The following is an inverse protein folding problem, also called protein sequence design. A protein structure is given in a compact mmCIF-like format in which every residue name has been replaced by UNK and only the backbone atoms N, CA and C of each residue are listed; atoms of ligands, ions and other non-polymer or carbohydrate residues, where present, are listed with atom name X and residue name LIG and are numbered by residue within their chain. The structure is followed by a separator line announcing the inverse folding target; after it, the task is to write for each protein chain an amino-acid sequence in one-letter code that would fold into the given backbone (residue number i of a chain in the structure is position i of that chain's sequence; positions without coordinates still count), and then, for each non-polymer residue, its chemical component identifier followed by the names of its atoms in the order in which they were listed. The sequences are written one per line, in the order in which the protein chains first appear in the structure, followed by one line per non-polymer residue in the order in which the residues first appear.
data_IF_112093697179
#
_entry.id   IF_112093697179
#
_cell.length_a   1.000
_cell.length_b   1.000
_cell.length_c   1.000
_cell.angle_alpha   90.00
_cell.angle_beta   90.00
_cell.angle_gamma   90.00
#
_symmetry.space_group_name_H-M   'P 1'
#
loop_
_entity.id
_entity.type
_entity.pdbx_description
1 polymer ?
#
# COMPACT_ATOMS: atom_id res chain seq x y z
N UNK A 1 -24.00 -8.75 -3.95
CA UNK A 1 -23.53 -7.16 -3.43
C UNK A 1 -23.61 -6.94 -2.55
N UNK A 2 -24.50 -7.45 -2.02
CA UNK A 2 -24.39 -6.56 -0.35
C UNK A 2 -23.50 -7.26 0.78
N UNK A 3 -22.51 -8.69 0.03
CA UNK A 3 -21.19 -8.79 0.93
C UNK A 3 -20.10 -8.30 0.55
N UNK A 4 -19.70 -8.04 -0.58
CA UNK A 4 -18.59 -7.32 -0.92
C UNK A 4 -18.57 -5.76 -0.65
N UNK A 5 -19.88 -5.06 -0.53
CA UNK A 5 -20.17 -4.05 0.33
C UNK A 5 -19.60 -3.84 1.71
N UNK A 6 -19.83 -4.82 2.38
CA UNK A 6 -19.83 -5.10 3.66
C UNK A 6 -18.33 -5.30 4.20
N UNK A 7 -17.63 -6.35 3.32
CA UNK A 7 -15.79 -6.50 3.11
C UNK A 7 -14.73 -4.77 3.02
N UNK A 8 -15.66 -4.28 2.01
CA UNK A 8 -15.07 -2.76 1.82
C UNK A 8 -15.10 -1.99 2.67
N UNK A 9 -16.73 -2.13 3.77
CA UNK A 9 -16.59 -1.03 4.87
C UNK A 9 -15.66 -1.73 5.78
N UNK A 10 -15.73 -3.03 5.77
CA UNK A 10 -14.66 -3.45 7.45
C UNK A 10 -13.42 -3.38 7.03
N UNK A 11 -13.09 -3.35 5.64
CA UNK A 11 -11.18 -3.02 5.39
C UNK A 11 -10.63 -1.38 5.29
N UNK A 12 -12.19 -0.14 4.75
CA UNK A 12 -12.02 1.00 5.68
C UNK A 12 -12.16 1.00 6.38
N UNK A 13 -12.57 0.93 7.49
CA UNK A 13 -12.56 0.58 9.14
C UNK A 13 -11.41 0.29 9.90
N UNK A 14 -10.82 -0.63 9.28
CA UNK A 14 -8.93 -1.04 9.55
C UNK A 14 -8.41 0.02 9.48
N UNK A 15 -8.42 1.06 8.83
CA UNK A 15 -7.50 2.28 8.72
C UNK A 15 -7.96 3.52 9.07
N UNK A 16 -6.59 4.52 10.12
CA UNK A 16 -7.25 6.16 10.00
C UNK A 16 -7.02 6.55 8.73
N UNK A 17 -7.00 8.04 8.39
CA UNK A 17 -6.86 8.83 7.66
C UNK A 17 -5.61 9.28 7.27
N UNK A 18 -4.45 8.99 8.46
CA UNK A 18 -2.96 9.25 8.63
C UNK A 18 -2.67 7.93 7.95
N UNK A 19 -2.91 7.42 8.30
CA UNK A 19 -2.41 5.42 7.84
C UNK A 19 -2.71 5.35 6.41
N UNK A 20 -4.15 5.27 5.75
CA UNK A 20 -4.77 5.88 4.43
C UNK A 20 -3.59 6.56 3.56
N UNK A 21 -3.27 7.96 3.93
CA UNK A 21 -2.45 9.14 3.41
C UNK A 21 -0.93 8.51 3.45
N UNK A 22 -0.48 7.28 4.71
CA UNK A 22 0.84 6.68 4.35
C UNK A 22 0.98 5.54 3.21
N UNK A 23 -0.52 5.00 3.19
CA UNK A 23 -0.79 3.73 2.02
C UNK A 23 -0.42 4.88 0.86
N UNK A 24 -1.07 5.61 0.13
CA UNK A 24 -1.26 6.58 -0.52
C UNK A 24 0.37 6.83 -1.15
N UNK A 25 1.08 7.42 -0.17
CA UNK A 25 2.15 7.60 -0.37
C UNK A 25 3.34 6.60 -0.91
N UNK A 26 3.44 5.72 -0.34
CA UNK A 26 4.10 4.13 -0.69
C UNK A 26 3.53 3.15 -1.91
N UNK A 27 2.19 3.08 -2.12
CA UNK A 27 2.01 3.18 -3.29
C UNK A 27 2.25 4.24 -4.37
N UNK A 28 2.36 5.16 -4.41
CA UNK A 28 2.75 6.00 -5.42
C UNK A 28 4.47 5.67 -5.68
N UNK A 29 5.29 6.09 -4.30
CA UNK A 29 6.46 5.78 -4.66
C UNK A 29 6.55 4.10 -5.20
N UNK A 30 6.13 3.21 -5.08
CA UNK A 30 6.35 1.88 -5.50
C UNK A 30 6.01 2.14 -7.27
N UNK A 31 4.95 2.31 -7.32
CA UNK A 31 4.60 3.38 -8.94
C UNK A 31 5.27 3.75 -10.22
N UNK A 32 6.83 4.66 -8.65
CA UNK A 32 7.65 5.19 -9.87
C UNK A 32 9.08 4.95 -9.49
N UNK A 33 9.23 3.73 -9.02
CA UNK A 33 10.51 3.14 -8.72
C UNK A 33 10.79 3.01 -10.36
N UNK A 34 10.50 2.79 -10.91
CA UNK A 34 11.16 2.57 -12.90
C UNK A 34 11.01 3.96 -13.28
N UNK A 35 10.49 4.95 -12.81
CA UNK A 35 10.39 6.16 -13.68
C UNK A 35 9.38 6.16 -14.87
N UNK A 36 8.66 4.85 -14.86
CA UNK A 36 7.02 4.61 -16.02
C UNK A 36 6.13 4.14 -15.33
N UNK A 37 5.07 5.22 -15.21
CA UNK A 37 3.80 4.70 -14.61
C UNK A 37 2.61 3.76 -15.84
N UNK A 38 2.68 2.40 -15.86
CA UNK A 38 2.04 2.30 -16.86
C UNK A 38 0.50 2.25 -16.66
N UNK A 39 -0.46 1.99 -17.63
CA UNK A 39 -1.75 2.16 -17.72
C UNK A 39 -2.73 1.02 -16.37
N UNK A 40 -1.80 -0.13 -15.95
CA UNK A 40 -2.30 -1.19 -15.05
C UNK A 40 -1.87 -1.27 -13.63
N UNK A 41 -0.89 -0.27 -13.77
CA UNK A 41 -0.44 -0.03 -12.37
C UNK A 41 -1.23 1.54 -12.34
N UNK A 42 -1.85 2.26 -12.87
CA UNK A 42 -2.73 3.53 -12.67
C UNK A 42 -4.09 2.84 -12.28
N UNK A 43 -4.60 1.83 -12.89
CA UNK A 43 -5.77 1.31 -12.86
C UNK A 43 -5.68 0.64 -11.57
N UNK A 44 -4.85 -0.64 -10.62
CA UNK A 44 -4.57 -0.94 -9.83
C UNK A 44 -4.27 0.01 -8.43
N UNK A 45 -3.85 0.68 -8.73
CA UNK A 45 -3.85 1.94 -7.50
C UNK A 45 -5.31 2.82 -7.70
N UNK A 46 -5.82 2.85 -8.52
CA UNK A 46 -7.15 3.27 -8.53
C UNK A 46 -8.58 2.11 -7.93
N UNK A 47 -8.14 0.82 -7.91
CA UNK A 47 -8.73 -0.13 -7.29
C UNK A 47 -8.36 -0.27 -5.94
N UNK A 48 -7.15 0.06 -5.23
CA UNK A 48 -6.73 0.23 -4.47
C UNK A 48 -7.01 1.68 -3.31
N UNK A 49 -7.51 2.73 -4.06
CA UNK A 49 -8.00 3.47 -3.26
C UNK A 49 -9.51 3.70 -3.44
N UNK A 50 -9.99 2.71 -4.61
CA UNK A 50 -11.58 2.88 -4.11
C UNK A 50 -12.25 1.26 -2.59
N UNK A 51 -11.09 0.86 -2.94
CA UNK A 51 -10.86 -0.44 -1.52
C UNK A 51 -10.64 0.54 -0.23
N UNK A 52 -9.81 0.87 0.26
CA UNK A 52 -9.77 1.95 0.85
C UNK A 52 -10.47 2.92 1.23
N UNK A 53 -11.16 3.48 0.44
CA UNK A 53 -12.36 4.67 0.61
C UNK A 53 -11.34 5.98 0.92
N UNK A 54 -10.35 6.22 -0.30
CA UNK A 54 -9.40 7.20 0.06
C UNK A 54 -10.69 8.32 -1.04
N UNK A 55 -10.55 9.16 -0.04
CA UNK A 55 -10.86 10.59 -0.60
C UNK A 55 -9.90 11.45 -1.20
N UNK A 56 -10.42 12.46 -1.94
CA UNK A 56 -9.91 13.47 -2.19
C UNK A 56 -8.46 14.44 -1.36
N UNK A 57 -8.98 14.46 -0.20
CA UNK A 57 -8.45 15.10 1.12
C UNK A 57 -6.84 14.18 1.58
N UNK A 58 -7.59 13.19 2.08
CA UNK A 58 -6.64 12.09 2.07
C UNK A 58 -5.49 11.58 1.19
N UNK A 59 -5.61 10.98 -0.08
CA UNK A 59 -5.08 10.88 -1.73
C UNK A 59 -3.78 12.25 -1.72
N UNK A 60 -4.45 13.47 -1.31
CA UNK A 60 -3.92 14.78 -1.05
C UNK A 60 -2.50 15.31 -0.12
N UNK A 61 -2.72 14.84 0.92
CA UNK A 61 -2.22 14.67 1.89
C UNK A 61 -1.42 13.32 1.93
N UNK A 62 -1.70 12.82 1.53
CA UNK A 62 -0.78 11.25 0.87
C UNK A 62 0.55 11.82 -0.27
N UNK A 63 -0.41 12.01 -0.83
CA UNK A 63 0.97 12.37 -2.39
C UNK A 63 2.19 13.74 -1.80
N UNK A 64 1.78 14.51 -0.57
CA UNK A 64 2.46 15.62 0.08
C UNK A 64 3.19 14.46 1.06
N UNK A 65 3.29 13.16 1.73
CA UNK A 65 3.87 12.79 2.39
C UNK A 65 5.36 12.08 1.97
N UNK A 66 6.52 12.68 3.00
CA UNK A 66 7.67 11.96 2.38
C UNK A 66 7.75 10.45 2.67
N UNK A 67 8.27 9.68 2.18
CA UNK A 67 8.12 8.30 1.92
C UNK A 67 8.62 7.66 3.73
N UNK A 68 10.09 8.43 3.71
CA UNK A 68 10.07 7.97 5.36
C UNK A 68 9.33 8.03 6.59
N UNK A 69 8.53 9.03 5.63
CA UNK A 69 7.21 9.44 7.13
C UNK A 69 6.33 8.69 6.83
N UNK A 70 6.11 8.11 6.11
CA UNK A 70 4.80 7.08 5.33
C UNK A 70 5.30 6.04 5.91
N UNK A 71 6.80 5.35 6.20
CA UNK A 71 6.74 4.04 6.68
C UNK A 71 7.19 4.47 8.41
N UNK A 72 7.35 5.42 8.52
CA UNK A 72 7.01 5.17 9.98
C UNK A 72 5.98 5.36 10.84
N UNK A 73 4.89 5.64 9.78
CA UNK A 73 3.50 5.22 10.56
C UNK A 73 2.73 3.98 10.07
N UNK A 74 3.87 3.53 8.93
CA UNK A 74 3.56 1.97 8.76
C UNK A 74 3.76 1.02 10.29
N UNK A 75 5.21 1.38 10.28
CA UNK A 75 5.96 0.87 11.58
C UNK A 75 4.93 0.41 13.22
N UNK A 76 4.02 1.77 12.88
CA UNK A 76 3.33 2.48 14.22
C UNK A 76 1.82 1.07 14.06
N UNK A 77 1.34 0.62 12.85
CA UNK A 77 0.52 -0.26 12.22
C UNK A 77 0.34 -1.64 12.97
N UNK A 78 -1.03 -2.28 13.13
CA UNK A 78 -0.58 -3.19 13.94
C UNK A 78 -0.42 -4.34 12.68
N UNK A 79 0.09 -5.67 13.06
CA UNK A 79 0.58 -6.66 12.26
C UNK A 79 0.19 -7.49 10.85
N UNK A 80 -1.16 -6.88 11.26
CA UNK A 80 -2.44 -7.55 10.78
C UNK A 80 -2.92 -6.04 9.33
N UNK A 81 -2.45 -5.14 9.44
CA UNK A 81 -2.69 -3.93 9.03
C UNK A 81 -1.25 -3.77 8.15
N UNK A 82 -0.01 -4.05 8.71
CA UNK A 82 1.31 -4.20 8.18
C UNK A 82 1.40 -5.24 6.93
N UNK A 83 1.02 -6.58 7.26
CA UNK A 83 1.13 -7.36 6.19
C UNK A 83 -0.01 -7.25 5.23
N UNK A 84 -1.08 -6.48 5.59
CA UNK A 84 -2.16 -6.16 3.99
C UNK A 84 -1.81 -4.63 3.54
N UNK A 85 -0.99 -4.32 4.02
CA UNK A 85 -0.05 -3.09 3.21
C UNK A 85 0.62 -3.76 2.28
N UNK A 86 1.56 -4.89 2.94
CA UNK A 86 2.70 -5.10 2.37
C UNK A 86 1.79 -6.17 0.50
N UNK A 87 0.48 -7.10 0.93
CA UNK A 87 -0.02 -7.43 0.21
C UNK A 87 -0.71 -5.95 -1.35
N UNK A 88 -1.03 -4.95 -0.94
CA UNK A 88 -1.07 -3.72 -1.38
C UNK A 88 0.10 -3.79 -2.63
N UNK A 89 0.97 -3.98 -1.80
CA UNK A 89 2.37 -2.84 -2.45
C UNK A 89 2.82 -4.06 -3.79
N UNK A 90 2.90 -5.63 -3.12
CA UNK A 90 3.07 -6.68 -4.42
C UNK A 90 2.07 -6.97 -5.15
N UNK A 91 0.96 -6.06 -5.04
CA UNK A 91 -0.21 -6.22 -6.01
C UNK A 91 0.03 -5.44 -7.02
N UNK A 92 0.56 -3.96 -6.40
CA UNK A 92 1.28 -3.04 -7.75
C UNK A 92 2.35 -3.48 -8.80
N UNK A 93 3.04 -4.44 -8.10
CA UNK A 93 4.13 -5.06 -8.77
C UNK A 93 4.26 -6.25 -9.61
N UNK A 94 2.65 -6.40 -9.68
CA UNK A 94 2.03 -7.59 -10.23
C UNK A 94 1.17 -7.43 -11.61
N UNK A 95 1.00 -5.50 -11.27
CA UNK A 95 -0.03 -5.21 -12.11
C UNK A 95 0.26 -5.08 -13.67
N UNK A 96 1.58 -5.05 -13.88
CA UNK A 96 1.56 -4.75 -15.48
C UNK A 96 2.28 -6.16 -16.06
N UNK A 97 2.35 -7.18 -14.92
CA UNK A 97 3.21 -8.69 -15.42
C UNK A 97 4.47 -8.45 -15.41
N UNK A 98 5.42 -7.40 -15.31
CA UNK A 98 6.69 -6.96 -15.27
C UNK A 98 6.66 -6.79 -13.77
N UNK A 99 7.68 -7.40 -13.25
CA UNK A 99 8.47 -7.64 -11.74
C UNK A 99 9.92 -6.93 -12.37
N UNK A 100 9.80 -5.84 -11.73
CA UNK A 100 11.60 -4.84 -11.52
C UNK A 100 11.76 -5.11 -10.58
N UNK A 101 13.86 -5.83 -9.68
CA UNK A 101 14.31 -5.63 -9.43
C UNK A 101 14.43 -4.93 -8.45
N UNK A 102 13.98 -3.22 -8.64
CA UNK A 102 14.07 -2.46 -7.89
C UNK A 102 12.43 -2.06 -6.89
N UNK A 103 11.98 -2.70 -7.74
CA UNK A 103 10.23 -2.70 -7.05
C UNK A 103 10.39 -3.52 -6.13
N UNK A 104 10.55 -4.74 -6.32
CA UNK A 104 11.34 -5.89 -5.29
C UNK A 104 12.14 -5.34 -3.81
N UNK A 105 13.19 -4.11 -4.76
CA UNK A 105 14.15 -4.34 -3.42
C UNK A 105 13.61 -2.78 -2.65
N UNK A 106 12.06 -2.35 -3.49
CA UNK A 106 11.54 -0.75 -2.95
C UNK A 106 10.46 -1.57 -1.08
N UNK A 107 9.89 -2.96 -1.95
CA UNK A 107 9.29 -3.79 -1.55
C UNK A 107 9.60 -4.12 -0.15
N UNK A 108 10.76 -5.14 -0.45
CA UNK A 108 11.75 -5.21 0.97
C UNK A 108 12.24 -4.58 1.77
N UNK A 109 12.56 -3.27 1.27
CA UNK A 109 12.73 -1.73 2.34
C UNK A 109 12.12 -1.75 3.10
N UNK A 110 10.67 -1.43 3.01
CA UNK A 110 9.62 -0.98 3.36
C UNK A 110 9.16 -2.47 4.36
N UNK A 111 9.19 -3.56 4.15
CA UNK A 111 9.02 -4.28 5.01
C UNK A 111 9.80 -4.84 6.00
N UNK A 112 11.37 -4.54 5.59
CA UNK A 112 12.27 -4.09 6.44
C UNK A 112 12.37 -3.26 7.58
N UNK A 113 12.07 -2.32 7.29
CA UNK A 113 11.71 -0.91 8.23
C UNK A 113 10.70 -0.87 8.82
N UNK A 114 9.54 -1.69 8.95
CA UNK A 114 7.75 -1.70 9.48
C UNK A 114 8.39 -3.00 10.14
N UNK A 115 9.27 -4.23 10.04
CA UNK A 115 8.74 -5.64 10.65
C UNK A 115 7.93 -6.37 10.01
N UNK A 116 7.40 -6.00 8.96
CA UNK A 116 6.72 -6.86 8.31
C UNK A 116 6.95 -8.37 7.74
N UNK A 117 8.35 -8.15 7.35
CA UNK A 117 9.43 -9.18 6.79
C UNK A 117 9.10 -10.50 8.09
N UNK A 118 9.15 -9.94 9.22
CA UNK A 118 9.63 -10.89 10.42
C UNK A 118 8.02 -11.46 10.40
N UNK A 119 7.02 -10.73 10.14
CA UNK A 119 5.25 -11.26 10.81
C UNK A 119 5.49 -12.35 9.19
N UNK A 120 5.61 -12.56 8.21
CA UNK A 120 5.96 -13.36 6.76
C UNK A 120 6.30 -14.41 7.08
N UNK A 121 7.48 -14.79 8.02
CA UNK A 121 8.14 -15.57 8.30
C UNK A 121 7.86 -16.12 9.67
N UNK A 122 6.55 -15.61 9.99
CA UNK A 122 5.70 -16.58 11.43
C UNK A 122 4.54 -17.35 10.97
N UNK A 123 4.23 -17.27 9.47
CA UNK A 123 2.74 -17.45 9.38
C UNK A 123 3.46 -19.10 8.65
N UNK A 124 2.88 -19.97 9.09
CA UNK A 124 2.59 -21.53 9.03
C UNK A 124 2.28 -22.04 7.42
#
# INVERSE_FOLDING_TARGET
MAERSKIDMALSMQFTDTQKGAIVSLIIEMANVDNEVSLHELRESNLINAELAITDEIFTMGRALDVGFAVEIMRHMSDKQKLYVAQLLTRMIDADSKVDDNEISFLNWVCRQTGADILLEREP
#
